data_IF_606155200697
#
_entry.id   IF_606155200697
#
_cell.length_a   1.000
_cell.length_b   1.000
_cell.length_c   1.000
_cell.angle_alpha   90.00
_cell.angle_beta   90.00
_cell.angle_gamma   90.00
#
_symmetry.space_group_name_H-M   'P 1'
#
loop_
_entity.id
_entity.type
_entity.pdbx_description
1 polymer ?
#
# COMPACT_ATOMS: atom_id res chain seq x y z
N UNK A 1 9.51 -9.99 22.61
CA UNK A 1 9.64 -8.54 21.64
C UNK A 1 9.93 -7.48 22.80
N UNK A 2 11.03 -6.67 22.92
CA UNK A 2 11.02 -5.29 23.99
C UNK A 2 9.87 -4.70 23.80
N UNK A 3 9.84 -3.76 25.04
CA UNK A 3 8.82 -3.32 24.81
C UNK A 3 8.71 -1.95 24.04
N UNK A 4 9.83 -1.19 23.52
CA UNK A 4 9.78 -0.11 22.39
C UNK A 4 9.24 -0.47 21.72
N UNK A 5 9.97 -1.77 20.67
CA UNK A 5 9.19 -2.19 20.13
C UNK A 5 7.83 -2.40 19.89
N UNK A 6 7.81 -2.90 20.98
CA UNK A 6 6.04 -3.14 21.37
C UNK A 6 5.27 -1.67 20.96
N UNK A 7 5.64 -0.77 20.93
CA UNK A 7 4.99 0.33 21.57
C UNK A 7 4.95 1.12 19.94
N UNK A 8 5.80 0.65 18.96
CA UNK A 8 6.13 0.98 17.74
C UNK A 8 5.29 0.45 16.84
N UNK A 9 5.12 -0.96 16.87
CA UNK A 9 4.47 -1.82 16.49
C UNK A 9 2.67 -1.83 17.00
N UNK A 10 2.64 -1.49 18.15
CA UNK A 10 0.93 -1.66 18.22
C UNK A 10 0.91 0.08 18.28
N UNK A 11 1.15 1.21 17.44
CA UNK A 11 0.83 2.33 17.34
C UNK A 11 0.26 2.15 15.76
N UNK A 12 0.94 1.21 15.01
CA UNK A 12 0.74 1.37 13.44
C UNK A 12 -0.17 -0.12 13.20
N UNK A 13 -0.90 -0.59 14.59
CA UNK A 13 -1.90 -1.10 14.22
C UNK A 13 -3.14 -0.69 14.11
N UNK A 14 -4.10 -0.48 12.85
CA UNK A 14 -5.26 -0.26 12.65
C UNK A 14 -6.23 0.09 13.77
N UNK A 15 -6.94 0.82 14.13
CA UNK A 15 -8.02 0.90 15.14
C UNK A 15 -9.03 0.01 14.64
N UNK A 16 -9.26 -1.05 15.38
CA UNK A 16 -10.26 -2.15 15.39
C UNK A 16 -9.83 -3.60 15.02
N UNK A 17 -8.45 -3.31 13.94
CA UNK A 17 -7.94 -4.83 13.78
C UNK A 17 -7.59 -5.43 14.37
N UNK A 18 -7.72 -6.67 14.31
CA UNK A 18 -6.68 -8.49 15.47
C UNK A 18 -5.32 -7.56 15.27
N UNK A 19 -5.20 -7.81 16.57
CA UNK A 19 -3.50 -7.71 16.89
C UNK A 19 -2.88 -8.74 16.51
N UNK A 20 -1.58 -8.62 15.89
CA UNK A 20 -0.51 -9.92 15.86
C UNK A 20 -0.34 -11.04 16.86
N UNK A 21 0.02 -11.51 16.67
CA UNK A 21 -0.22 -13.10 17.66
C UNK A 21 0.60 -12.60 19.26
N UNK A 22 1.77 -12.18 18.23
CA UNK A 22 2.98 -11.75 18.53
C UNK A 22 2.84 -10.44 19.59
N UNK A 23 2.33 -9.46 19.38
CA UNK A 23 1.85 -8.20 20.35
C UNK A 23 0.40 -8.38 21.05
N UNK A 24 -0.39 -9.33 20.39
CA UNK A 24 -0.87 -10.30 21.99
C UNK A 24 -0.71 -11.23 23.09
N UNK A 25 0.14 -11.83 22.32
CA UNK A 25 1.28 -12.67 23.56
C UNK A 25 1.68 -11.44 24.79
N UNK A 26 3.05 -10.40 24.12
CA UNK A 26 3.35 -9.45 24.57
C UNK A 26 3.01 -8.80 25.69
N UNK A 27 1.58 -8.58 25.19
CA UNK A 27 0.13 -7.21 26.31
C UNK A 27 0.18 -8.25 27.45
N UNK A 28 -0.38 -9.72 27.28
CA UNK A 28 -0.70 -10.60 28.17
C UNK A 28 0.30 -10.98 28.98
N UNK A 29 1.82 -10.75 28.81
CA UNK A 29 2.85 -11.14 29.65
C UNK A 29 3.44 -9.93 30.33
N UNK A 30 3.53 -8.48 29.86
CA UNK A 30 3.95 -7.12 30.15
C UNK A 30 3.10 -6.53 30.89
N UNK A 31 3.15 -6.49 32.53
CA UNK A 31 2.33 -5.59 33.38
C UNK A 31 2.09 -3.95 32.73
N UNK A 32 3.78 -3.78 32.39
CA UNK A 32 3.74 -2.42 32.15
C UNK A 32 3.56 -2.14 30.79
N UNK A 33 3.37 -2.95 29.83
CA UNK A 33 3.08 -2.95 28.18
C UNK A 33 1.30 -2.64 28.58
N UNK A 34 0.81 -3.44 29.37
CA UNK A 34 -0.63 -3.70 29.75
C UNK A 34 -1.29 -2.27 29.94
N UNK A 35 -0.55 -1.82 31.11
CA UNK A 35 -1.06 -0.40 31.59
C UNK A 35 -0.87 0.84 30.73
N UNK A 36 -0.10 0.71 30.21
CA UNK A 36 0.02 1.59 28.90
C UNK A 36 -1.05 1.86 27.72
N UNK A 37 -1.57 0.44 27.51
CA UNK A 37 -2.49 -0.17 26.74
C UNK A 37 -3.69 0.48 27.24
N UNK A 38 -3.73 0.26 28.61
CA UNK A 38 -5.28 0.83 29.30
C UNK A 38 -5.09 2.33 29.75
N UNK A 39 -4.51 2.73 30.07
CA UNK A 39 -4.37 4.21 30.14
C UNK A 39 -4.59 5.28 28.91
N UNK A 40 -4.37 4.60 27.55
CA UNK A 40 -4.08 5.07 26.26
C UNK A 40 -5.85 4.65 26.18
N UNK A 41 -6.41 3.93 26.00
CA UNK A 41 -7.39 3.55 26.06
C UNK A 41 -9.00 4.18 27.11
N UNK A 42 -8.18 4.47 28.17
CA UNK A 42 -9.38 5.68 28.81
C UNK A 42 -9.32 7.01 28.45
N UNK A 43 -7.51 7.42 28.25
CA UNK A 43 -7.58 8.61 27.45
C UNK A 43 -8.72 8.91 26.38
N UNK A 44 -8.56 7.74 25.18
CA UNK A 44 -9.81 7.60 24.14
C UNK A 44 -11.15 7.93 24.44
N UNK A 45 -11.35 6.94 25.32
CA UNK A 45 -12.57 7.21 25.77
C UNK A 45 -12.83 8.57 25.97
N UNK A 46 -12.05 8.73 27.19
CA UNK A 46 -12.32 10.80 27.75
C UNK A 46 -12.69 11.76 26.49
N UNK A 47 -11.52 11.54 25.36
CA UNK A 47 -11.77 11.99 23.71
C UNK A 47 -13.03 11.71 23.14
N UNK A 48 -13.79 10.46 23.10
CA UNK A 48 -15.20 10.30 22.85
C UNK A 48 -16.52 10.87 23.57
N UNK A 49 -16.44 11.76 24.58
CA UNK A 49 -16.95 11.92 25.63
C UNK A 49 -17.70 13.38 24.45
N UNK A 50 -18.82 13.53 24.15
CA UNK A 50 -19.82 14.64 23.49
C UNK A 50 -19.12 15.89 24.20
N UNK A 51 -18.66 16.87 23.99
CA UNK A 51 -18.41 18.20 24.18
C UNK A 51 -19.00 19.58 23.42
N UNK A 52 -18.85 20.48 24.48
CA UNK A 52 -18.75 21.97 23.19
C UNK A 52 -17.66 22.27 22.57
N UNK A 53 -17.39 21.50 21.37
CA UNK A 53 -16.39 21.75 20.92
C UNK A 53 -16.05 22.30 19.98
N UNK A 54 -15.05 23.67 20.26
CA UNK A 54 -15.04 24.40 18.96
C UNK A 54 -15.19 23.59 17.27
N UNK A 55 -15.43 24.64 16.03
CA UNK A 55 -15.71 23.71 15.22
C UNK A 55 -14.35 23.20 14.44
N UNK A 56 -13.58 22.42 14.92
CA UNK A 56 -11.95 21.91 14.23
C UNK A 56 -12.36 21.35 13.14
N UNK A 57 -13.94 20.42 12.55
CA UNK A 57 -13.91 20.15 11.69
C UNK A 57 -13.90 20.64 10.53
N UNK A 58 -14.18 22.19 10.55
CA UNK A 58 -14.25 23.08 9.41
C UNK A 58 -12.87 23.55 8.98
N UNK A 59 -12.19 23.65 10.44
CA UNK A 59 -11.15 24.61 10.52
C UNK A 59 -9.83 23.28 10.00
N UNK A 60 -10.01 22.21 10.50
CA UNK A 60 -8.87 21.03 9.47
C UNK A 60 -9.71 20.86 8.02
N UNK A 61 -10.90 20.80 7.43
CA UNK A 61 -11.69 20.95 5.94
C UNK A 61 -10.72 21.87 5.43
N UNK A 62 -11.03 23.20 6.09
CA UNK A 62 -10.17 24.49 5.28
C UNK A 62 -8.38 24.78 5.24
N UNK A 63 -7.37 23.94 5.63
CA UNK A 63 -6.34 23.25 6.31
C UNK A 63 -6.32 21.97 4.71
N UNK A 64 -6.98 21.06 4.65
CA UNK A 64 -6.85 20.10 4.15
C UNK A 64 -5.85 20.25 2.56
N UNK A 65 -6.71 20.98 1.97
CA UNK A 65 -6.72 21.12 0.72
C UNK A 65 -4.73 21.85 0.28
N UNK A 66 -4.37 22.26 1.36
CA UNK A 66 -3.21 22.89 1.85
C UNK A 66 -2.03 21.80 2.48
N UNK A 67 -2.84 20.71 2.41
CA UNK A 67 -1.66 19.55 2.93
C UNK A 67 -1.36 18.54 1.95
N UNK A 68 0.21 18.24 1.31
CA UNK A 68 0.34 17.39 0.73
C UNK A 68 -0.49 16.17 1.02
N UNK A 69 -1.32 15.25 -0.31
CA UNK A 69 -1.87 14.25 -0.06
C UNK A 69 -0.98 13.12 0.64
N UNK A 70 -2.02 12.29 1.53
CA UNK A 70 -0.42 11.02 2.23
C UNK A 70 -0.59 10.22 0.93
N UNK A 71 0.61 9.99 1.11
CA UNK A 71 1.16 9.20 -0.41
C UNK A 71 1.46 7.66 0.54
N UNK A 72 0.42 6.73 0.21
CA UNK A 72 0.05 5.19 1.06
C UNK A 72 1.05 4.48 -0.40
N UNK A 73 2.68 4.72 0.39
CA UNK A 73 3.55 4.52 -0.52
C UNK A 73 3.07 2.31 -0.36
N UNK A 74 2.89 1.86 -1.62
CA UNK A 74 3.04 0.12 -1.84
C UNK A 74 4.30 -0.30 -2.06
N UNK A 75 4.77 -1.32 -1.06
CA UNK A 75 5.83 -1.86 -1.38
C UNK A 75 6.50 -2.23 -3.03
N UNK A 76 7.48 -1.92 -3.43
CA UNK A 76 8.32 -2.00 -4.97
C UNK A 76 8.11 -3.35 -5.05
N UNK A 77 8.31 -4.25 -4.63
CA UNK A 77 7.96 -5.35 -4.30
C UNK A 77 6.86 -5.83 -5.17
N UNK A 78 5.66 -5.26 -3.63
CA UNK A 78 4.03 -5.46 -4.60
C UNK A 78 3.98 -5.43 -6.07
N UNK A 79 4.76 -3.89 -6.68
CA UNK A 79 4.94 -3.71 -7.65
C UNK A 79 5.02 -4.52 -8.92
N UNK A 80 6.33 -4.81 -8.51
CA UNK A 80 7.21 -5.98 -9.17
C UNK A 80 6.37 -7.00 -9.19
N UNK A 81 6.26 -7.86 -8.29
CA UNK A 81 5.35 -8.98 -8.45
C UNK A 81 3.78 -8.95 -9.73
N UNK A 82 3.22 -7.74 -9.30
CA UNK A 82 2.24 -7.80 -10.17
C UNK A 82 2.19 -7.51 -11.48
N UNK A 83 3.34 -6.68 -11.52
CA UNK A 83 3.82 -6.55 -13.16
C UNK A 83 4.31 -7.69 -14.07
N UNK A 84 4.88 -8.82 -13.01
CA UNK A 84 5.53 -10.20 -13.49
C UNK A 84 4.25 -10.59 -13.59
N UNK A 85 3.52 -11.06 -12.69
CA UNK A 85 1.79 -11.62 -12.63
C UNK A 85 1.09 -11.24 -14.04
N UNK A 86 1.30 -9.79 -14.54
CA UNK A 86 0.41 -9.42 -15.86
C UNK A 86 0.61 -9.82 -16.91
N UNK A 87 2.21 -9.62 -17.10
CA UNK A 87 3.15 -9.97 -18.00
C UNK A 87 3.09 -11.29 -18.42
N UNK A 88 2.98 -12.05 -17.45
CA UNK A 88 3.16 -13.51 -17.15
C UNK A 88 1.48 -14.41 -17.82
N UNK A 89 0.65 -13.26 -17.47
CA UNK A 89 -0.91 -13.64 -17.96
C UNK A 89 -0.89 -13.46 -19.60
N UNK A 90 -0.08 -12.69 -19.67
CA UNK A 90 -0.38 -12.12 -21.78
C UNK A 90 0.09 -13.38 -22.16
N UNK A 91 1.53 -13.86 -21.83
CA UNK A 91 2.19 -15.15 -22.35
C UNK A 91 1.61 -16.36 -22.64
N UNK A 92 0.72 -15.93 -21.27
CA UNK A 92 0.28 -17.76 -20.65
C UNK A 92 -1.08 -17.81 -21.40
N UNK A 93 -1.96 -17.27 -21.57
CA UNK A 93 -3.42 -16.89 -22.15
C UNK A 93 -3.45 -17.76 -23.46
N UNK A 94 -2.54 -17.30 -24.53
CA UNK A 94 -2.55 -17.96 -25.92
C UNK A 94 -2.26 -19.37 -25.57
N UNK A 95 -1.68 -19.95 -24.76
CA UNK A 95 -1.18 -21.15 -24.55
C UNK A 95 -1.99 -22.29 -23.82
N UNK A 96 -3.10 -21.81 -23.57
CA UNK A 96 -4.24 -22.21 -23.14
C UNK A 96 -5.48 -22.61 -23.89
N UNK A 97 -5.88 -23.87 -24.27
CA UNK A 97 -6.53 -24.82 -24.84
C UNK A 97 -8.25 -23.86 -24.94
N UNK A 98 -8.49 -23.08 -24.02
CA UNK A 98 -9.54 -22.29 -24.23
C UNK A 98 -9.52 -21.29 -25.54
N UNK A 99 -8.31 -20.81 -25.06
CA UNK A 99 -8.15 -19.58 -26.23
C UNK A 99 -7.81 -20.25 -27.74
N UNK A 100 -7.68 -21.02 -27.77
CA UNK A 100 -7.56 -22.21 -29.12
C UNK A 100 -8.93 -22.52 -29.65
N UNK A 101 -9.89 -22.85 -28.68
CA UNK A 101 -11.72 -22.56 -28.87
C UNK A 101 -12.32 -21.28 -29.43
N UNK A 102 -11.78 -20.41 -28.72
CA UNK A 102 -12.24 -18.77 -29.00
C UNK A 102 -11.43 -19.13 -30.57
N UNK A 103 -10.64 -18.96 -30.83
CA UNK A 103 -10.15 -18.47 -31.92
C UNK A 103 -10.88 -19.41 -33.34
N UNK A 104 -11.10 -20.79 -33.02
CA UNK A 104 -11.80 -22.12 -33.96
C UNK A 104 -13.14 -21.18 -34.07
N UNK A 105 -13.76 -20.57 -33.15
CA UNK A 105 -15.01 -20.11 -33.16
C UNK A 105 -15.57 -18.55 -33.63
N UNK A 106 -14.12 -17.62 -33.48
CA UNK A 106 -14.25 -16.12 -33.64
C UNK A 106 -13.18 -16.31 -34.68
N UNK A 107 -12.49 -16.97 -34.79
CA UNK A 107 -11.45 -16.70 -36.25
C UNK A 107 -10.41 -15.69 -35.54
N UNK A 108 -9.33 -15.16 -36.46
CA UNK A 108 -8.50 -14.11 -36.57
C UNK A 108 -8.92 -13.15 -36.20
N UNK A 109 -10.26 -12.67 -36.36
CA UNK A 109 -10.71 -10.98 -36.00
C UNK A 109 -10.56 -11.26 -34.54
N UNK A 110 -10.50 -11.76 -33.41
CA UNK A 110 -10.19 -12.10 -31.68
C UNK A 110 -8.97 -11.63 -31.25
N UNK A 111 -8.05 -11.88 -32.32
CA UNK A 111 -6.91 -11.40 -31.85
C UNK A 111 -6.73 -9.55 -31.34
N UNK A 112 -7.65 -9.10 -32.43
CA UNK A 112 -7.38 -7.54 -32.38
C UNK A 112 -8.31 -6.64 -31.15
N UNK A 113 -9.27 -7.29 -30.69
CA UNK A 113 -9.37 -6.78 -29.08
C UNK A 113 -8.55 -7.03 -27.85
N UNK A 114 -7.94 -8.65 -28.34
CA UNK A 114 -7.05 -9.20 -27.14
C UNK A 114 -5.74 -8.32 -27.10
N UNK A 115 -5.53 -8.25 -28.40
CA UNK A 115 -4.17 -6.93 -28.04
C UNK A 115 -3.91 -5.89 -27.68
N UNK A 116 -5.32 -4.87 -28.14
CA UNK A 116 -5.84 -4.25 -27.52
C UNK A 116 -5.79 -4.17 -26.14
N UNK A 117 -6.91 -4.54 -25.75
CA UNK A 117 -7.10 -4.72 -24.23
C UNK A 117 -5.73 -4.99 -23.35
N UNK A 118 -4.96 -6.22 -23.80
CA UNK A 118 -3.59 -6.17 -22.80
C UNK A 118 -2.90 -5.17 -22.86
N UNK A 119 -2.51 -4.53 -24.18
CA UNK A 119 -1.70 -3.57 -24.48
C UNK A 119 -1.74 -2.11 -23.74
N UNK A 120 -3.17 -1.56 -23.90
CA UNK A 120 -3.69 -1.14 -22.88
C UNK A 120 -3.79 -1.05 -21.46
N UNK A 121 -3.98 -2.64 -20.96
CA UNK A 121 -3.66 -2.43 -19.94
C UNK A 121 -2.50 -2.08 -19.14
N UNK A 122 -1.36 -3.07 -20.08
CA UNK A 122 0.23 -3.04 -19.59
C UNK A 122 0.93 -1.18 -19.55
N UNK A 123 0.31 -0.38 -20.59
CA UNK A 123 0.40 0.70 -20.52
C UNK A 123 -0.02 1.57 -19.78
N UNK A 124 -1.25 1.31 -19.10
CA UNK A 124 -1.94 2.13 -18.01
C UNK A 124 -0.94 1.55 -16.67
N UNK A 125 -0.70 0.28 -16.36
CA UNK A 125 0.11 -0.20 -15.18
C UNK A 125 1.36 0.27 -15.40
N UNK A 126 2.04 0.81 -16.59
CA UNK A 126 3.64 1.21 -16.73
C UNK A 126 3.25 2.54 -16.42
N UNK A 127 2.54 3.71 -16.81
CA UNK A 127 2.12 5.22 -16.27
C UNK A 127 1.85 5.27 -15.24
N UNK A 128 1.01 4.25 -13.95
CA UNK A 128 0.81 4.31 -12.83
C UNK A 128 2.28 3.89 -12.13
N UNK A 129 2.77 2.68 -12.50
CA UNK A 129 4.24 2.32 -11.87
C UNK A 129 5.43 3.39 -11.95
N UNK A 130 5.36 4.38 -13.30
CA UNK A 130 6.68 5.26 -13.26
C UNK A 130 6.19 6.56 -12.50
N UNK A 131 4.69 6.82 -12.17
CA UNK A 131 4.31 8.00 -11.73
C UNK A 131 4.38 7.55 -10.21
N UNK A 132 4.11 6.64 -9.33
CA UNK A 132 4.13 6.56 -7.71
C UNK A 132 5.62 6.28 -7.57
N UNK A 133 6.47 6.03 -8.80
CA UNK A 133 8.13 5.70 -8.37
C UNK A 133 9.30 6.58 -8.98
N UNK A 134 8.62 8.07 -9.12
CA UNK A 134 9.56 8.97 -10.29
C UNK A 134 10.37 9.35 -9.26
N UNK A 135 9.62 9.51 -8.08
CA UNK A 135 11.01 10.32 -6.96
C UNK A 135 11.92 8.99 -6.32
N UNK A 136 11.39 7.79 -6.48
CA UNK A 136 12.78 6.51 -6.08
C UNK A 136 13.70 6.45 -7.58
N UNK A 137 12.98 6.69 -8.67
CA UNK A 137 14.01 6.54 -10.06
C UNK A 137 14.63 8.31 -10.18
N UNK A 138 14.23 9.20 -9.64
CA UNK A 138 15.34 10.35 -9.71
C UNK A 138 16.32 10.35 -8.82
N UNK A 139 15.91 9.60 -7.61
CA UNK A 139 16.86 9.46 -6.82
C UNK A 139 18.28 8.60 -7.09
N UNK A 140 17.70 6.88 -8.08
CA UNK A 140 18.64 6.85 -8.31
C UNK A 140 19.53 7.32 -10.09
N UNK A 141 18.75 8.39 -10.70
CA UNK A 141 19.53 8.71 -11.92
C UNK A 141 20.59 9.69 -11.10
N UNK A 142 19.99 10.66 -10.37
CA UNK A 142 20.11 12.05 -9.50
C UNK A 142 21.79 11.93 -8.70
N UNK A 143 22.70 10.58 -8.63
CA UNK A 143 23.63 10.71 -7.82
C UNK A 143 24.68 10.42 -8.34
N UNK A 144 25.58 11.50 -8.48
CA UNK A 144 26.68 11.54 -9.04
C UNK A 144 27.34 10.65 -8.07
N UNK A 145 28.35 9.62 -8.37
CA UNK A 145 29.52 8.54 -7.71
C UNK A 145 30.00 9.46 -7.12
N UNK A 146 30.00 9.99 -5.70
CA UNK A 146 31.14 10.36 -5.08
C UNK A 146 32.05 9.72 -5.23
N UNK A 147 33.27 10.09 -5.86
CA UNK A 147 34.86 9.87 -5.51
C UNK A 147 34.95 9.16 -4.15
N UNK A 148 35.75 8.15 -3.49
CA UNK A 148 35.72 8.18 -2.54
C UNK A 148 37.13 8.99 -2.73
N UNK A 149 37.01 10.31 -1.32
CA UNK A 149 38.68 10.76 -0.98
C UNK A 149 39.58 9.61 -0.39
N UNK A 150 40.47 9.41 -1.44
CA UNK A 150 41.56 8.99 -0.71
C UNK A 150 41.76 8.43 0.87
#
# INVERSE_FOLDING_TARGET
>A
MKCETFEELYDRAEEGAPLSPALALHLARCPRCAARVELRRRALELYRIPGPEPDLASRVLAVLPFLPRPHRTVSLRNWVLSGLALSASVVLVPAQRVFSLVIEEYGNRWMLPFVLVFGLSLSVFGALFIGTHMDELSGLVGRPRAKPAR
#
